data_IF_111177116997
#
_entry.id   IF_111177116997
#
_cell.length_a   1.000
_cell.length_b   1.000
_cell.length_c   1.000
_cell.angle_alpha   90.00
_cell.angle_beta   90.00
_cell.angle_gamma   90.00
#
_symmetry.space_group_name_H-M   'P 1'
#
loop_
_entity.id
_entity.type
_entity.pdbx_description
1 polymer ?
#
# COMPACT_ATOMS: atom_id res chain seq x y z
N UNK A 1 -29.45 29.14 29.36
CA UNK A 1 -29.13 27.86 28.99
C UNK A 1 -28.40 27.49 27.73
N UNK A 2 -27.67 28.17 26.54
CA UNK A 2 -27.79 27.91 25.62
C UNK A 2 -27.65 26.59 24.61
N UNK A 3 -28.67 26.27 23.85
CA UNK A 3 -28.97 25.06 23.25
C UNK A 3 -27.53 24.23 23.02
N UNK A 4 -26.57 25.08 22.08
CA UNK A 4 -25.29 24.89 21.79
C UNK A 4 -24.38 23.84 22.57
N UNK A 5 -24.62 24.29 23.82
CA UNK A 5 -23.92 24.02 25.14
C UNK A 5 -24.31 22.54 25.16
N UNK A 6 -25.57 21.93 25.08
CA UNK A 6 -26.66 21.10 25.09
C UNK A 6 -25.89 19.60 24.27
N UNK A 7 -25.71 20.33 23.02
CA UNK A 7 -25.69 19.78 21.33
C UNK A 7 -23.97 18.88 21.96
N UNK A 8 -22.87 19.77 22.48
CA UNK A 8 -21.30 19.50 22.55
C UNK A 8 -21.84 18.29 23.78
N UNK A 9 -22.29 18.62 24.63
CA UNK A 9 -22.39 17.43 25.77
C UNK A 9 -22.91 16.43 25.04
N UNK A 10 -23.86 16.55 24.62
CA UNK A 10 -24.60 15.45 24.06
C UNK A 10 -23.50 14.10 23.50
N UNK A 11 -23.12 15.13 21.93
CA UNK A 11 -22.23 14.59 21.20
C UNK A 11 -20.87 13.62 22.33
N UNK A 12 -20.37 14.53 23.36
CA UNK A 12 -19.27 13.84 24.31
C UNK A 12 -19.65 12.47 24.65
N UNK A 13 -20.92 12.45 25.65
CA UNK A 13 -21.23 11.14 26.16
C UNK A 13 -21.57 9.84 25.51
N UNK A 14 -22.05 10.39 23.68
CA UNK A 14 -22.11 9.53 23.28
C UNK A 14 -21.17 8.71 23.10
N UNK A 15 -20.15 9.20 22.72
CA UNK A 15 -18.18 8.68 22.14
C UNK A 15 -17.90 8.26 23.52
N UNK A 16 -18.24 8.21 24.95
CA UNK A 16 -17.94 7.41 26.13
C UNK A 16 -18.33 6.33 26.48
N UNK A 17 -19.52 6.02 26.13
CA UNK A 17 -20.84 4.86 26.62
C UNK A 17 -19.70 4.08 25.07
N UNK A 18 -19.61 4.44 23.53
CA UNK A 18 -19.14 3.81 22.49
C UNK A 18 -17.14 2.83 23.17
N UNK A 19 -16.79 3.53 23.67
CA UNK A 19 -15.54 3.79 23.92
C UNK A 19 -15.68 2.29 25.52
N UNK A 20 -16.31 2.61 26.33
CA UNK A 20 -16.52 2.02 27.23
C UNK A 20 -17.20 0.53 26.77
N UNK A 21 -17.92 0.08 25.69
CA UNK A 21 -19.04 -0.76 25.28
C UNK A 21 -17.08 -1.69 24.22
N UNK A 22 -16.62 -0.49 23.55
CA UNK A 22 -15.51 -1.24 23.10
C UNK A 22 -14.16 -1.98 24.02
N UNK A 23 -14.35 -1.62 25.26
CA UNK A 23 -13.51 -1.89 26.12
C UNK A 23 -13.54 -3.00 26.97
N UNK A 24 -14.75 -2.90 26.81
CA UNK A 24 -16.36 -4.19 27.69
C UNK A 24 -15.66 -5.61 26.43
N UNK A 25 -15.46 -5.51 25.05
CA UNK A 25 -15.57 -6.42 24.17
C UNK A 25 -14.10 -6.93 23.73
N UNK A 26 -13.27 -6.25 24.18
CA UNK A 26 -11.21 -6.34 24.48
C UNK A 26 -11.19 -7.53 25.49
N UNK A 27 -12.04 -7.79 26.39
CA UNK A 27 -11.91 -8.86 27.13
C UNK A 27 -12.81 -10.33 26.95
N UNK A 28 -13.65 -10.18 25.89
CA UNK A 28 -14.23 -11.50 24.93
C UNK A 28 -12.95 -12.04 24.19
N UNK A 29 -12.98 -13.01 24.65
CA UNK A 29 -11.89 -14.46 24.03
C UNK A 29 -11.49 -14.52 22.55
N UNK A 30 -12.29 -13.76 22.18
CA UNK A 30 -12.13 -14.37 20.54
C UNK A 30 -12.09 -13.10 19.74
N UNK A 31 -11.32 -13.00 18.49
CA UNK A 31 -11.11 -12.05 18.23
C UNK A 31 -11.42 -11.11 17.27
N UNK A 32 -11.73 -9.71 17.91
CA UNK A 32 -12.46 -8.85 17.60
C UNK A 32 -11.68 -7.97 16.87
N UNK A 33 -10.31 -8.39 16.07
CA UNK A 33 -9.63 -7.56 15.45
C UNK A 33 -10.10 -7.24 14.59
N UNK A 34 -11.59 -6.44 14.33
CA UNK A 34 -11.61 -5.62 13.35
C UNK A 34 -11.01 -4.26 13.23
N UNK A 35 -10.35 -4.45 12.25
CA UNK A 35 -9.38 -3.20 12.04
C UNK A 35 -9.93 -1.95 12.29
N UNK A 36 -8.76 -0.99 13.15
CA UNK A 36 -9.72 0.12 14.18
C UNK A 36 -10.43 0.86 12.53
N UNK A 37 -11.51 1.11 12.28
CA UNK A 37 -12.17 1.84 11.28
C UNK A 37 -11.91 3.54 12.05
N UNK A 38 -11.89 3.77 13.12
CA UNK A 38 -11.17 4.90 13.64
C UNK A 38 -9.24 5.42 12.95
N UNK A 39 -8.75 4.69 12.29
CA UNK A 39 -7.76 5.04 11.61
C UNK A 39 -7.94 4.87 10.23
N UNK A 40 -7.56 6.35 9.77
CA UNK A 40 -6.86 6.60 8.14
C UNK A 40 -6.50 5.57 7.55
N UNK A 41 -6.92 5.37 6.61
CA UNK A 41 -5.95 4.53 5.42
C UNK A 41 -4.72 5.17 5.26
N UNK A 42 -3.71 4.37 5.22
CA UNK A 42 -2.23 5.53 5.11
C UNK A 42 -2.22 5.71 3.48
N UNK A 43 -1.63 7.49 3.27
CA UNK A 43 -1.61 7.59 2.44
C UNK A 43 -0.95 6.88 1.41
N UNK A 44 -1.66 7.10 0.02
CA UNK A 44 -1.00 6.03 -1.12
C UNK A 44 0.28 6.27 -1.56
N UNK A 45 1.66 5.99 -1.03
CA UNK A 45 2.60 6.41 -1.92
C UNK A 45 2.85 6.10 -3.23
N UNK A 46 2.01 6.72 -4.17
CA UNK A 46 2.40 6.27 -5.69
C UNK A 46 3.80 6.61 -6.23
N UNK A 47 4.40 7.76 -5.91
CA UNK A 47 5.60 8.18 -6.64
C UNK A 47 6.66 6.76 -6.24
N UNK A 48 6.47 6.06 -4.86
CA UNK A 48 7.75 5.32 -4.56
C UNK A 48 7.53 4.05 -5.26
N UNK A 49 6.42 3.75 -5.31
CA UNK A 49 5.90 2.93 -6.10
C UNK A 49 6.43 2.75 -7.71
N UNK A 50 5.81 3.63 -8.45
CA UNK A 50 6.38 4.54 -9.94
C UNK A 50 8.10 3.92 -9.86
N UNK A 51 8.59 5.00 -8.72
CA UNK A 51 10.09 5.07 -8.84
C UNK A 51 10.74 3.52 -8.90
N UNK A 52 10.21 2.65 -7.84
CA UNK A 52 10.35 1.24 -7.49
C UNK A 52 10.13 0.26 -8.88
N UNK A 53 9.23 0.42 -9.57
CA UNK A 53 8.99 0.01 -10.97
C UNK A 53 10.03 0.62 -11.98
N UNK A 54 9.85 1.76 -12.11
CA UNK A 54 10.92 1.98 -12.74
C UNK A 54 12.81 1.63 -12.37
N UNK A 55 13.09 1.16 -11.56
CA UNK A 55 14.06 0.83 -11.08
C UNK A 55 14.35 -0.76 -11.26
N UNK A 56 13.53 -1.46 -11.35
CA UNK A 56 12.97 -2.44 -11.61
C UNK A 56 13.17 -2.65 -13.61
N UNK A 57 12.49 -1.87 -13.96
CA UNK A 57 12.40 -1.67 -15.38
C UNK A 57 13.78 -1.35 -16.27
N UNK A 58 15.15 -0.85 -15.69
CA UNK A 58 15.80 -0.34 -16.13
C UNK A 58 16.87 -1.44 -16.20
N UNK A 59 16.69 -2.66 -15.44
CA UNK A 59 17.44 -3.82 -15.51
C UNK A 59 16.63 -4.94 -16.11
N UNK A 60 15.50 -4.90 -16.07
CA UNK A 60 14.41 -6.43 -16.35
C UNK A 60 14.76 -6.08 -17.99
N UNK A 61 14.57 -5.14 -18.80
CA UNK A 61 14.46 -4.30 -20.01
C UNK A 61 15.23 -4.82 -20.95
N UNK A 62 17.17 -4.47 -20.75
CA UNK A 62 17.92 -4.74 -21.29
C UNK A 62 18.62 -6.05 -20.86
N UNK A 63 17.87 -6.44 -20.33
CA UNK A 63 18.17 -7.96 -19.59
C UNK A 63 17.43 -9.04 -20.74
N UNK A 64 16.33 -8.51 -20.69
CA UNK A 64 15.77 -9.38 -21.79
C UNK A 64 15.36 -8.80 -23.33
N UNK A 65 16.01 -7.78 -23.49
CA UNK A 65 16.48 -7.44 -24.87
C UNK A 65 17.67 -8.38 -24.93
N UNK A 66 18.97 -8.37 -24.40
CA UNK A 66 19.98 -9.52 -24.83
C UNK A 66 19.43 -11.02 -24.33
N UNK A 67 18.44 -11.49 -24.20
CA UNK A 67 18.03 -12.48 -23.84
C UNK A 67 16.87 -13.31 -25.41
N UNK A 68 16.54 -12.11 -26.14
CA UNK A 68 15.37 -12.65 -26.86
C UNK A 68 16.67 -11.89 -28.05
N UNK A 69 17.39 -10.96 -28.06
CA UNK A 69 18.32 -10.70 -29.17
C UNK A 69 19.78 -11.82 -29.34
N UNK A 70 20.18 -12.70 -28.63
CA UNK A 70 21.29 -13.25 -28.34
C UNK A 70 21.01 -14.00 -29.56
N UNK A 71 20.01 -14.68 -30.73
CA UNK A 71 21.10 -15.16 -31.89
C UNK A 71 21.33 -14.34 -33.06
N UNK A 72 21.04 -13.10 -33.08
CA UNK A 72 20.97 -11.91 -33.96
C UNK A 72 22.19 -11.31 -33.65
N UNK A 73 22.76 -11.47 -32.26
CA UNK A 73 24.15 -10.81 -32.17
C UNK A 73 25.20 -12.02 -32.42
N UNK A 74 24.86 -13.43 -31.84
CA UNK A 74 25.62 -14.20 -32.48
C UNK A 74 26.31 -14.36 -33.59
N UNK A 75 25.00 -14.40 -34.51
CA UNK A 75 24.72 -13.97 -36.27
C UNK A 75 25.21 -12.68 -36.98
N UNK A 76 25.57 -11.57 -36.33
CA UNK A 76 26.49 -10.17 -36.55
C UNK A 76 27.98 -10.49 -36.05
N UNK A 77 27.70 -10.99 -35.29
CA UNK A 77 29.39 -11.35 -34.59
C UNK A 77 29.80 -12.76 -35.54
N UNK A 78 29.71 -14.15 -35.92
CA UNK A 78 29.50 -14.70 -36.56
C UNK A 78 30.24 -14.75 -38.06
N UNK A 79 29.10 -13.74 -38.79
CA UNK A 79 28.97 -13.37 -40.25
C UNK A 79 30.51 -12.42 -40.48
N UNK A 80 30.93 -11.49 -39.57
CA UNK A 80 31.93 -10.87 -39.57
C UNK A 80 32.92 -12.03 -39.27
N UNK A 81 33.22 -12.90 -38.95
CA UNK A 81 34.25 -13.61 -38.86
C UNK A 81 34.72 -15.11 -40.08
N UNK A 82 33.59 -15.30 -40.67
CA UNK A 82 33.65 -16.47 -41.71
C UNK A 82 33.59 -15.75 -42.95
N UNK A 83 33.97 -14.77 -43.31
CA UNK A 83 34.55 -13.96 -44.70
C UNK A 83 36.32 -14.30 -44.40
#
# INVERSE_FOLDING_TARGET
MSPILRLVAQRRAFSIATRVRTLARSFEPHPFERMPTTQKAARGDWGKQARRLGDAAMFYFPFMGLVLSWPVIVEQFLDGKIQ
#
